data_IF_533265046024
#
_entry.id   IF_533265046024
#
_cell.length_a   1.000
_cell.length_b   1.000
_cell.length_c   1.000
_cell.angle_alpha   90.00
_cell.angle_beta   90.00
_cell.angle_gamma   90.00
#
_symmetry.space_group_name_H-M   'P 1'
#
loop_
_entity.id
_entity.type
_entity.pdbx_description
1 polymer ?
#
# COMPACT_ATOMS: atom_id res chain seq x y z
N UNK A 1 4.49 16.67 -11.89
CA UNK A 1 4.45 15.35 -12.59
C UNK A 1 4.51 14.22 -11.61
N UNK A 2 5.39 13.89 -10.99
CA UNK A 2 5.70 13.13 -9.76
C UNK A 2 4.48 13.18 -8.62
N UNK A 3 3.72 14.10 -8.13
CA UNK A 3 2.97 14.12 -7.36
C UNK A 3 2.03 13.62 -8.20
N UNK A 4 1.47 14.18 -8.96
CA UNK A 4 0.11 13.69 -10.10
C UNK A 4 0.01 12.14 -10.13
N UNK A 5 1.26 11.69 -10.94
CA UNK A 5 1.58 10.03 -10.99
C UNK A 5 1.17 9.16 -9.81
N UNK A 6 1.90 9.86 -9.00
CA UNK A 6 1.80 9.37 -7.40
C UNK A 6 0.19 9.05 -7.02
N UNK A 7 -0.35 10.32 -6.62
CA UNK A 7 -1.55 10.17 -6.39
C UNK A 7 -2.70 9.48 -7.39
N UNK A 8 -2.65 9.37 -8.59
CA UNK A 8 -3.06 8.88 -9.14
C UNK A 8 -3.21 7.35 -9.52
N UNK A 9 -1.57 6.80 -8.99
CA UNK A 9 -0.99 5.45 -8.95
C UNK A 9 -1.95 4.94 -7.38
N UNK A 10 -1.73 5.49 -6.69
CA UNK A 10 -2.57 5.37 -5.24
C UNK A 10 -3.90 5.33 -5.15
N UNK A 11 -4.55 6.27 -5.91
CA UNK A 11 -5.81 5.75 -6.08
C UNK A 11 -6.66 4.79 -6.47
N UNK A 12 -5.76 4.28 -8.02
CA UNK A 12 -6.23 3.76 -9.06
C UNK A 12 -5.87 2.07 -8.48
N UNK A 13 -4.66 1.30 -7.14
CA UNK A 13 -4.33 0.52 -7.13
C UNK A 13 -5.24 0.33 -5.70
N UNK A 14 -6.44 1.41 -5.06
CA UNK A 14 -6.92 0.93 -3.80
C UNK A 14 -7.49 0.13 -3.37
N UNK A 15 -8.60 -0.70 -4.62
CA UNK A 15 -8.98 -1.89 -4.80
C UNK A 15 -8.38 -3.24 -4.06
N UNK A 16 -7.06 -2.83 -5.15
CA UNK A 16 -6.19 -4.30 -4.92
C UNK A 16 -4.85 -3.76 -3.32
N UNK A 17 -5.28 -2.68 -2.62
CA UNK A 17 -4.80 -2.40 -1.44
C UNK A 17 -5.80 -2.77 -0.73
N UNK A 18 -6.94 -2.59 -0.87
CA UNK A 18 -8.11 -3.33 0.33
C UNK A 18 -8.34 -4.80 0.61
N UNK A 19 -8.25 -5.19 -0.62
CA UNK A 19 -8.30 -6.89 -1.10
C UNK A 19 -7.17 -7.77 0.06
N UNK A 20 -6.23 -7.26 -0.35
CA UNK A 20 -5.01 -7.51 0.66
C UNK A 20 -4.79 -6.78 1.85
N UNK A 21 -5.63 -6.27 2.13
CA UNK A 21 -5.07 -5.18 3.66
C UNK A 21 -6.48 -5.97 4.63
N UNK A 22 -7.53 -6.66 3.76
CA UNK A 22 -9.08 -6.66 4.30
C UNK A 22 -9.12 -7.93 3.51
N UNK A 23 -8.88 -8.83 3.53
CA UNK A 23 -9.79 -10.31 2.97
C UNK A 23 -10.96 -10.70 2.81
N UNK A 24 -11.26 -10.41 4.21
CA UNK A 24 -12.86 -10.98 4.51
C UNK A 24 -13.40 -9.71 5.08
N UNK A 25 -14.81 -10.16 4.65
CA UNK A 25 -15.48 -9.13 5.25
C UNK A 25 -15.48 -8.21 6.62
N UNK A 26 -15.41 -9.34 7.53
CA UNK A 26 -14.91 -9.28 9.31
C UNK A 26 -14.28 -10.07 9.49
N UNK A 27 -13.30 -9.07 10.17
CA UNK A 27 -12.60 -10.32 11.31
C UNK A 27 -12.82 -9.54 12.33
N UNK A 28 -13.69 -10.70 13.55
CA UNK A 28 -13.40 -10.48 15.20
C UNK A 28 -12.18 -10.93 15.56
N UNK A 29 -11.73 -9.80 16.65
CA UNK A 29 -10.23 -9.79 17.16
C UNK A 29 -10.88 -9.75 18.54
N UNK A 30 -10.62 -11.18 19.81
CA UNK A 30 -10.74 -10.87 21.01
C UNK A 30 -9.46 -11.28 21.37
N UNK A 31 -8.75 -10.26 22.16
CA UNK A 31 -7.40 -10.19 22.83
C UNK A 31 -7.40 -11.40 24.15
N UNK A 32 -6.30 -12.38 24.24
CA UNK A 32 -6.37 -13.38 25.26
C UNK A 32 -5.10 -12.86 26.29
N UNK A 33 -4.31 -11.63 26.02
CA UNK A 33 -3.20 -11.31 26.60
C UNK A 33 -3.46 -11.26 27.66
N UNK A 34 -4.77 -10.75 28.81
CA UNK A 34 -5.07 -10.87 30.06
C UNK A 34 -5.96 -12.09 30.37
N UNK A 35 -6.29 -12.65 29.78
CA UNK A 35 -7.18 -13.80 29.85
C UNK A 35 -6.78 -15.10 30.49
N UNK A 36 -6.73 -15.90 31.63
CA UNK A 36 -6.38 -16.82 32.28
C UNK A 36 -7.35 -18.05 31.35
N UNK A 37 -6.08 -19.37 30.91
CA UNK A 37 -6.07 -20.10 30.01
C UNK A 37 -7.80 -21.08 30.47
N UNK A 38 -7.73 -21.01 31.76
CA UNK A 38 -9.40 -21.85 32.38
C UNK A 38 -10.10 -21.03 31.54
N UNK A 39 -10.35 -19.54 31.25
CA UNK A 39 -11.49 -18.97 30.54
C UNK A 39 -11.30 -18.89 29.05
N UNK A 40 -10.41 -18.91 28.41
CA UNK A 40 -10.21 -18.66 27.24
C UNK A 40 -11.33 -19.33 26.33
N UNK A 41 -11.58 -20.65 26.42
CA UNK A 41 -12.49 -21.61 26.12
C UNK A 41 -13.91 -21.32 25.73
N UNK A 42 -14.47 -20.72 27.37
CA UNK A 42 -15.64 -19.76 27.11
C UNK A 42 -15.86 -19.03 26.37
N UNK A 43 -14.66 -18.01 26.56
CA UNK A 43 -14.78 -16.53 26.23
C UNK A 43 -14.69 -16.54 24.44
N UNK A 44 -13.77 -17.86 23.83
CA UNK A 44 -13.91 -18.03 22.31
C UNK A 44 -15.45 -18.52 22.15
N UNK A 45 -16.12 -19.30 22.22
CA UNK A 45 -17.21 -20.06 22.42
C UNK A 45 -18.56 -19.02 22.42
N UNK A 46 -18.51 -17.97 23.74
CA UNK A 46 -19.26 -16.36 23.48
C UNK A 46 -18.89 -15.36 22.76
N UNK A 47 -17.98 -15.28 22.05
CA UNK A 47 -17.46 -14.50 20.88
C UNK A 47 -17.91 -14.92 19.73
N UNK A 48 -17.53 -16.46 19.39
CA UNK A 48 -18.35 -16.84 18.17
C UNK A 48 -19.69 -17.56 18.23
N UNK A 49 -20.40 -17.72 19.14
CA UNK A 49 -21.94 -17.65 19.23
C UNK A 49 -22.47 -16.02 19.32
N UNK A 50 -21.64 -14.97 19.35
CA UNK A 50 -22.23 -13.48 18.79
C UNK A 50 -22.24 -13.35 17.31
N UNK A 51 -20.98 -13.81 16.43
CA UNK A 51 -20.94 -13.72 15.65
C UNK A 51 -22.20 -14.69 14.72
N UNK A 52 -22.05 -15.56 15.25
CA UNK A 52 -22.97 -16.19 14.94
C UNK A 52 -24.32 -16.03 15.01
N UNK A 53 -24.76 -15.00 15.84
CA UNK A 53 -26.15 -14.23 16.13
C UNK A 53 -26.63 -12.97 15.28
N UNK A 54 -25.42 -12.59 15.39
CA UNK A 54 -25.37 -11.43 14.12
C UNK A 54 -25.52 -12.19 12.81
N UNK A 55 -25.11 -12.94 11.97
CA UNK A 55 -25.54 -13.43 11.12
C UNK A 55 -27.09 -13.94 10.77
N UNK A 56 -27.51 -14.37 11.92
CA UNK A 56 -28.98 -14.91 11.81
C UNK A 56 -29.64 -13.50 11.87
N UNK A 57 -29.43 -12.49 12.99
CA UNK A 57 -30.42 -11.81 13.24
C UNK A 57 -30.60 -10.63 11.45
N UNK A 58 -29.18 -10.29 11.18
CA UNK A 58 -28.89 -9.86 9.63
C UNK A 58 -29.62 -10.69 8.17
N UNK A 59 -30.08 -12.04 8.61
CA UNK A 59 -30.95 -12.49 7.81
C UNK A 59 -29.47 -13.02 6.88
N UNK A 60 -28.69 -13.15 7.10
CA UNK A 60 -27.27 -13.17 5.90
C UNK A 60 -26.89 -14.95 5.43
N UNK A 61 -26.33 -14.76 4.55
CA UNK A 61 -25.95 -16.28 4.50
C UNK A 61 -24.18 -16.21 4.54
N UNK A 62 -23.58 -16.45 5.44
CA UNK A 62 -22.65 -16.72 5.76
C UNK A 62 -21.86 -17.84 4.89
N UNK A 63 -20.67 -16.96 4.03
CA UNK A 63 -20.53 -17.89 2.89
C UNK A 63 -18.75 -18.51 3.51
N UNK A 64 -18.23 -17.92 4.53
CA UNK A 64 -17.16 -18.31 5.06
C UNK A 64 -17.51 -17.60 6.63
N UNK A 65 -16.84 -19.42 7.52
CA UNK A 65 -16.75 -18.89 8.75
C UNK A 65 -15.65 -19.79 9.09
N UNK A 66 -14.69 -18.74 9.82
CA UNK A 66 -13.16 -19.39 9.96
C UNK A 66 -13.11 -18.96 11.28
N UNK A 67 -11.97 -19.86 12.30
CA UNK A 67 -11.83 -19.41 13.73
C UNK A 67 -10.10 -19.79 14.03
N UNK A 68 -9.07 -19.08 14.12
CA UNK A 68 -8.16 -19.28 14.84
C UNK A 68 -7.15 -18.50 16.07
N UNK A 69 -6.18 -19.11 16.53
CA UNK A 69 -5.63 -18.44 17.98
C UNK A 69 -4.41 -18.05 17.62
N UNK A 70 -4.15 -17.41 16.57
CA UNK A 70 -2.81 -17.07 16.19
C UNK A 70 -2.19 -15.95 17.49
N UNK A 71 -0.90 -15.86 17.81
CA UNK A 71 0.49 -14.95 18.64
C UNK A 71 1.19 -14.60 17.13
N UNK A 72 1.23 -13.48 18.00
CA UNK A 72 2.26 -12.64 17.34
C UNK A 72 3.21 -11.72 18.41
N UNK A 73 4.33 -11.62 17.74
CA UNK A 73 5.50 -10.92 18.46
C UNK A 73 6.45 -10.23 17.48
N UNK A 74 7.23 -9.02 18.12
CA UNK A 74 8.40 -9.00 17.55
C UNK A 74 9.87 -9.58 18.57
N UNK A 75 10.09 -10.09 17.45
CA UNK A 75 11.85 -10.69 17.46
C UNK A 75 13.25 -9.82 17.33
N UNK A 76 14.21 -9.87 17.47
CA UNK A 76 15.44 -9.50 16.96
C UNK A 76 16.55 -10.33 16.43
N UNK A 77 16.81 -10.58 14.95
CA UNK A 77 17.14 -11.36 14.63
C UNK A 77 18.45 -11.32 14.54
N UNK A 78 19.71 -12.61 14.98
CA UNK A 78 20.82 -12.40 15.05
C UNK A 78 21.67 -13.47 15.19
N UNK A 79 22.64 -13.71 13.90
CA UNK A 79 23.05 -14.86 13.39
C UNK A 79 22.07 -16.35 13.27
N UNK A 80 21.54 -17.10 14.42
CA UNK A 80 20.60 -18.03 13.98
C UNK A 80 19.48 -17.84 15.48
N UNK A 81 19.47 -16.63 15.62
CA UNK A 81 18.82 -17.04 17.19
C UNK A 81 17.50 -15.67 16.87
N UNK A 82 16.28 -15.41 17.42
CA UNK A 82 15.52 -14.10 17.54
C UNK A 82 15.53 -14.28 19.37
N UNK A 83 15.99 -13.25 19.44
CA UNK A 83 15.51 -12.81 21.24
C UNK A 83 14.38 -11.58 21.05
N UNK A 84 13.81 -11.83 21.89
CA UNK A 84 12.38 -11.06 22.49
C UNK A 84 12.81 -9.63 22.84
N UNK A 85 13.42 -10.40 24.30
CA UNK A 85 13.79 -9.06 24.92
C UNK A 85 15.04 -7.83 24.45
N UNK A 86 16.24 -8.78 23.92
CA UNK A 86 17.43 -7.43 23.42
C UNK A 86 16.95 -6.86 21.83
N UNK A 87 17.28 -5.64 21.92
CA UNK A 87 17.06 -5.15 20.95
C UNK A 87 18.29 -4.92 19.88
N UNK A 88 19.07 -5.84 19.80
CA UNK A 88 20.35 -6.53 18.73
C UNK A 88 20.01 -6.92 17.69
N UNK A 89 19.64 -6.63 16.43
CA UNK A 89 19.71 -7.11 15.02
C UNK A 89 18.66 -7.29 14.02
N UNK A 90 18.04 -7.64 13.22
CA UNK A 90 17.20 -7.48 12.55
C UNK A 90 15.55 -7.77 13.54
N UNK A 91 15.12 -6.26 12.95
CA UNK A 91 13.40 -6.47 14.02
C UNK A 91 12.61 -7.12 12.89
N UNK A 92 12.18 -8.47 13.48
CA UNK A 92 11.28 -9.46 12.38
C UNK A 92 9.88 -9.27 13.28
N UNK A 93 8.68 -9.31 12.10
CA UNK A 93 7.60 -9.73 13.14
C UNK A 93 7.43 -11.26 12.89
N UNK A 94 7.29 -11.81 14.43
CA UNK A 94 7.26 -12.93 13.87
C UNK A 94 5.57 -13.52 14.37
N UNK A 95 5.08 -13.98 13.35
CA UNK A 95 3.30 -14.85 13.03
C UNK A 95 3.46 -16.25 13.61
N UNK A 96 2.43 -16.64 14.88
CA UNK A 96 2.65 -18.44 15.27
C UNK A 96 1.16 -18.42 14.76
N UNK A 97 1.03 -19.72 14.26
CA UNK A 97 0.01 -20.80 14.12
C UNK A 97 -0.03 -22.24 14.87
N UNK A 98 -0.87 -22.56 15.03
CA UNK A 98 -0.71 -23.57 15.42
C UNK A 98 -1.46 -25.02 14.14
N UNK A 99 -0.77 -25.93 14.32
CA UNK A 99 -0.68 -27.25 12.97
C UNK A 99 -2.50 -27.20 12.82
N UNK A 100 -3.30 -27.49 14.11
CA UNK A 100 -4.56 -27.85 13.99
C UNK A 100 -5.39 -26.54 13.22
N UNK A 101 -4.83 -25.15 14.01
CA UNK A 101 -5.38 -23.80 13.26
C UNK A 101 -4.87 -23.70 11.93
N UNK A 102 -3.47 -24.19 11.44
CA UNK A 102 -3.26 -23.97 9.98
C UNK A 102 -4.09 -25.17 9.20
N UNK A 103 -4.15 -26.31 9.71
CA UNK A 103 -5.04 -27.23 8.90
C UNK A 103 -6.57 -26.40 9.08
N UNK A 104 -7.24 -26.01 10.25
CA UNK A 104 -8.65 -25.41 9.78
C UNK A 104 -8.90 -24.53 8.85
N UNK A 105 -7.77 -23.38 9.06
CA UNK A 105 -7.90 -22.42 7.82
C UNK A 105 -7.66 -22.43 6.62
N UNK A 106 -6.96 -23.80 6.29
CA UNK A 106 -6.47 -23.71 4.61
C UNK A 106 -6.98 -25.36 4.15
N UNK A 107 -7.13 -25.97 5.10
CA UNK A 107 -7.60 -27.53 4.84
C UNK A 107 -6.31 -28.35 4.89
N UNK A 108 -5.22 -28.07 4.82
CA UNK A 108 -3.78 -29.10 5.37
C UNK A 108 -3.92 -29.38 6.21
N UNK A 109 -3.98 -30.62 6.57
CA UNK A 109 -3.31 -30.88 7.79
C UNK A 109 -1.63 -31.64 8.15
N UNK A 110 -1.00 -30.99 9.03
CA UNK A 110 0.25 -31.62 8.83
C UNK A 110 0.70 -31.59 10.51
N UNK A 111 1.54 -32.81 10.66
CA UNK A 111 1.91 -33.51 11.72
C UNK A 111 3.05 -33.08 12.27
N UNK A 112 3.46 -32.07 12.97
CA UNK A 112 4.77 -31.58 13.54
C UNK A 112 5.00 -31.98 14.81
N UNK A 113 6.64 -32.36 15.54
CA UNK A 113 6.93 -32.69 16.61
C UNK A 113 7.24 -31.37 17.25
N UNK A 114 7.32 -31.40 18.29
CA UNK A 114 7.15 -30.00 19.28
C UNK A 114 8.85 -29.14 18.78
N UNK A 115 9.33 -29.45 18.46
CA UNK A 115 10.80 -28.81 17.71
C UNK A 115 11.05 -28.36 16.06
N UNK A 116 9.68 -28.86 15.60
CA UNK A 116 9.56 -28.94 13.98
C UNK A 116 8.57 -27.83 13.85
N UNK A 117 8.88 -26.89 12.66
CA UNK A 117 8.11 -26.36 12.25
C UNK A 117 7.82 -26.04 10.62
N UNK A 118 6.74 -25.32 10.07
CA UNK A 118 7.06 -24.48 8.87
C UNK A 118 7.11 -23.35 9.18
N UNK A 119 7.35 -23.16 7.77
CA UNK A 119 8.40 -21.82 7.28
C UNK A 119 7.82 -20.74 6.39
N UNK A 120 7.16 -19.52 6.62
CA UNK A 120 7.45 -18.05 5.67
C UNK A 120 8.24 -17.42 6.41
N UNK A 121 9.08 -16.91 5.63
CA UNK A 121 10.25 -16.10 5.94
C UNK A 121 10.29 -14.80 4.67
N UNK A 122 9.87 -13.99 5.34
CA UNK A 122 9.85 -12.69 3.81
C UNK A 122 11.30 -11.53 4.70
N UNK A 123 12.06 -11.16 3.41
CA UNK A 123 13.81 -10.36 4.02
C UNK A 123 14.15 -10.79 5.13
N UNK A 124 14.14 -12.38 5.23
CA UNK A 124 15.12 -12.98 6.36
C UNK A 124 15.55 -14.34 5.65
N UNK A 125 16.70 -14.77 5.98
CA UNK A 125 17.26 -15.83 5.67
C UNK A 125 17.29 -16.59 6.93
N UNK A 126 16.92 -17.35 6.49
CA UNK A 126 17.03 -18.39 8.11
C UNK A 126 17.97 -19.88 7.43
N UNK A 127 18.64 -20.44 8.81
CA UNK A 127 18.92 -21.55 8.42
C UNK A 127 18.12 -22.69 8.77
N UNK A 128 18.06 -24.38 8.16
CA UNK A 128 17.38 -25.29 8.62
C UNK A 128 17.51 -25.42 10.58
N UNK A 129 17.83 -24.88 10.91
CA UNK A 129 18.08 -24.78 12.43
C UNK A 129 18.15 -23.33 13.33
N UNK A 130 17.35 -22.50 14.04
CA UNK A 130 17.12 -21.50 14.24
C UNK A 130 16.66 -21.41 15.35
N UNK A 131 16.53 -20.95 16.80
CA UNK A 131 16.38 -20.67 17.73
C UNK A 131 15.18 -19.41 18.16
N UNK A 132 14.20 -19.54 18.98
CA UNK A 132 13.51 -18.49 19.54
C UNK A 132 14.51 -18.62 21.23
N UNK A 133 14.71 -17.38 21.60
CA UNK A 133 15.04 -17.33 22.65
C UNK A 133 16.29 -18.84 23.09
N UNK A 134 15.81 -19.72 23.82
CA UNK A 134 16.70 -20.40 24.21
C UNK A 134 15.86 -22.15 23.15
N UNK A 135 14.81 -21.61 22.65
CA UNK A 135 14.02 -23.09 22.40
C UNK A 135 14.78 -23.16 21.37
N UNK A 136 15.00 -24.15 20.34
CA UNK A 136 15.37 -24.75 19.30
C UNK A 136 14.10 -25.08 18.33
N UNK A 137 13.95 -24.92 17.05
CA UNK A 137 13.42 -25.09 15.76
C UNK A 137 14.04 -25.38 14.46
N UNK A 138 13.23 -26.85 14.48
CA UNK A 138 13.73 -27.29 12.81
C UNK A 138 12.78 -27.38 12.05
N UNK A 139 13.54 -26.52 10.54
CA UNK A 139 12.52 -26.62 9.40
C UNK A 139 11.71 -27.27 8.71
N UNK A 140 10.47 -28.56 8.91
CA UNK A 140 10.18 -29.63 8.15
C UNK A 140 9.47 -29.12 6.89
N UNK A 141 9.77 -28.20 7.02
CA UNK A 141 9.00 -27.36 5.32
C UNK A 141 8.71 -26.15 5.48
N UNK A 142 7.95 -25.54 4.16
CA UNK A 142 8.27 -24.42 3.72
C UNK A 142 6.26 -23.96 3.72
N UNK A 143 5.74 -23.58 4.33
CA UNK A 143 4.36 -22.67 3.81
C UNK A 143 4.73 -21.97 3.05
N UNK A 144 3.85 -22.14 1.68
CA UNK A 144 3.54 -21.51 0.21
C UNK A 144 2.64 -20.01 0.74
N UNK A 145 1.64 -20.14 1.12
CA UNK A 145 0.30 -18.70 1.87
C UNK A 145 0.45 -19.19 3.05
N UNK A 146 0.80 -17.90 3.80
CA UNK A 146 0.46 -17.99 5.29
C UNK A 146 -0.77 -18.00 5.46
N UNK A 147 -2.17 -18.07 6.42
CA UNK A 147 -3.07 -17.40 6.13
C UNK A 147 -3.51 -15.89 6.52
N UNK A 148 -4.22 -15.03 5.57
CA UNK A 148 -4.47 -13.43 5.93
C UNK A 148 -5.55 -13.27 6.56
N UNK A 149 -5.03 -11.77 7.62
CA UNK A 149 -6.31 -11.69 8.55
C UNK A 149 -6.78 -10.26 7.83
N UNK A 150 -7.96 -9.36 8.10
CA UNK A 150 -7.61 -8.03 8.65
C UNK A 150 -6.75 -7.35 9.10
N UNK A 151 -6.28 -7.07 8.31
CA UNK A 151 -5.01 -5.62 9.45
C UNK A 151 -5.21 -4.08 8.96
N UNK A 152 -5.72 -3.18 10.41
CA UNK A 152 -5.50 -1.20 9.77
C UNK A 152 -4.28 -0.99 9.87
N UNK A 153 -3.03 -2.16 9.75
CA UNK A 153 -1.68 -1.58 9.88
C UNK A 153 -1.49 -1.88 8.52
N UNK A 154 -0.82 -0.36 8.08
CA UNK A 154 -0.20 -0.65 6.53
C UNK A 154 1.32 -1.78 7.56
N UNK A 155 1.86 -2.74 6.65
CA UNK A 155 2.20 -3.93 6.47
C UNK A 155 3.55 -2.94 6.02
N UNK A 156 4.46 -2.68 6.41
CA UNK A 156 5.24 -2.00 5.22
C UNK A 156 6.09 -3.43 4.59
N UNK A 157 6.37 -3.47 3.10
CA UNK A 157 7.28 -4.68 2.96
C UNK A 157 8.60 -5.15 2.85
N UNK A 158 9.00 -3.76 3.90
CA UNK A 158 10.42 -4.03 4.02
C UNK A 158 10.79 -4.26 5.67
N UNK A 159 9.86 -4.70 6.72
CA UNK A 159 10.06 -5.28 7.46
C UNK A 159 10.53 -6.64 7.68
N UNK A 160 11.20 -7.15 7.65
CA UNK A 160 11.45 -8.80 7.75
C UNK A 160 10.04 -9.36 8.71
N UNK A 161 9.49 -10.65 8.20
CA UNK A 161 8.62 -10.82 9.13
C UNK A 161 8.84 -12.85 8.63
N UNK A 162 8.33 -13.25 9.73
CA UNK A 162 8.52 -14.72 9.86
C UNK A 162 7.44 -15.35 10.18
N UNK A 163 6.61 -15.88 9.83
CA UNK A 163 5.41 -16.98 9.61
C UNK A 163 5.89 -18.53 10.10
N UNK A 164 5.53 -18.69 11.07
CA UNK A 164 5.30 -20.27 11.65
C UNK A 164 4.18 -20.71 12.02
N UNK A 165 4.30 -22.05 11.51
CA UNK A 165 3.00 -22.94 12.15
C UNK A 165 3.87 -23.91 12.70
N UNK A 166 3.67 -23.78 14.15
CA UNK A 166 3.99 -24.86 15.63
C UNK A 166 3.14 -26.26 15.45
N UNK A 167 3.69 -26.76 16.46
CA UNK A 167 2.65 -28.15 16.55
C UNK A 167 1.58 -28.03 17.38
N UNK A 168 1.74 -27.24 18.41
CA UNK A 168 0.41 -27.33 19.13
C UNK A 168 0.19 -26.30 19.94
N UNK A 169 -0.51 -26.06 20.80
CA UNK A 169 -0.72 -24.59 21.73
C UNK A 169 0.67 -24.88 23.04
N UNK A 170 1.51 -26.07 23.56
CA UNK A 170 2.18 -25.51 24.08
C UNK A 170 3.22 -25.21 23.85
N UNK A 171 3.84 -25.44 22.16
CA UNK A 171 4.87 -24.64 21.70
C UNK A 171 4.35 -23.58 21.84
N UNK A 172 3.14 -22.58 21.37
CA UNK A 172 3.09 -21.31 21.63
C UNK A 172 3.04 -20.67 23.03
N UNK A 173 2.89 -21.95 24.28
CA UNK A 173 2.86 -20.92 25.68
C UNK A 173 4.26 -21.13 26.05
N UNK A 174 5.29 -22.16 25.32
CA UNK A 174 6.29 -22.15 25.56
C UNK A 174 7.67 -21.23 25.34
N UNK A 175 6.71 -20.48 24.34
CA UNK A 175 7.51 -18.95 23.66
C UNK A 175 7.19 -17.84 24.32
N UNK A 176 5.65 -18.25 24.74
CA UNK A 176 5.19 -16.90 25.24
C UNK A 176 5.92 -16.59 27.15
N UNK A 177 6.36 -17.93 27.63
CA UNK A 177 6.58 -18.33 29.11
C UNK A 177 8.16 -17.14 28.63
N UNK A 178 8.77 -16.84 27.87
CA UNK A 178 10.39 -16.51 27.87
C UNK A 178 10.01 -14.87 27.44
N UNK A 179 9.08 -14.22 27.40
CA UNK A 179 8.23 -13.07 27.83
C UNK A 179 6.92 -12.68 27.27
N UNK A 180 5.53 -13.03 28.25
CA UNK A 180 4.83 -13.19 28.18
C UNK A 180 4.14 -11.09 27.42
N UNK A 181 4.76 -10.51 27.87
CA UNK A 181 4.37 -9.34 27.95
C UNK A 181 4.84 -8.96 26.38
N UNK A 182 5.03 -9.85 25.72
CA UNK A 182 5.58 -9.54 23.81
C UNK A 182 4.94 -10.31 23.05
N UNK A 183 4.10 -11.29 23.53
CA UNK A 183 3.32 -12.66 22.78
C UNK A 183 2.08 -11.97 22.59
N UNK A 184 1.82 -11.38 22.23
CA UNK A 184 0.36 -11.25 21.76
C UNK A 184 -0.90 -12.21 21.37
N UNK A 185 -1.61 -12.86 22.00
CA UNK A 185 -2.17 -14.21 21.76
C UNK A 185 -3.89 -13.14 21.25
N UNK A 186 -4.42 -14.08 20.37
CA UNK A 186 -6.03 -13.53 19.51
C UNK A 186 -6.30 -14.28 19.14
N UNK A 187 -8.17 -14.62 19.28
CA UNK A 187 -8.82 -15.50 19.04
C UNK A 187 -9.36 -14.41 18.18
N UNK A 188 -9.29 -15.18 16.79
CA UNK A 188 -10.12 -14.34 15.70
C UNK A 188 -11.27 -15.18 14.67
N UNK A 189 -12.00 -14.82 14.64
CA UNK A 189 -13.14 -15.40 13.92
C UNK A 189 -13.39 -14.32 12.60
N UNK A 190 -13.41 -15.19 11.45
CA UNK A 190 -13.19 -13.98 9.96
C UNK A 190 -14.51 -14.79 9.53
N UNK A 191 -15.16 -13.64 8.81
CA UNK A 191 -16.36 -14.03 8.13
C UNK A 191 -16.44 -13.43 6.64
N UNK A 192 -16.89 -14.38 5.95
CA UNK A 192 -17.36 -13.48 4.71
C UNK A 192 -19.42 -13.69 4.61
N UNK A 193 -19.76 -12.70 3.90
CA UNK A 193 -21.19 -12.70 3.84
C UNK A 193 -21.43 -12.30 2.43
N UNK A 194 -23.21 -13.38 1.95
CA UNK A 194 -23.29 -12.68 0.78
C UNK A 194 -24.10 -11.30 1.01
N UNK A 195 -24.43 -10.67 -0.11
CA UNK A 195 -25.04 -9.62 -0.26
C UNK A 195 -24.38 -8.25 -0.77
N UNK A 196 -25.12 -7.26 -0.70
CA UNK A 196 -24.43 -5.74 -1.41
C UNK A 196 -23.44 -5.20 0.08
N UNK A 197 -22.53 -4.33 -0.29
CA UNK A 197 -21.95 -3.83 1.10
C UNK A 197 -22.79 -3.11 1.86
N UNK A 198 -24.09 -2.50 1.24
CA UNK A 198 -25.13 -1.99 2.85
C UNK A 198 -25.32 -2.89 3.37
N UNK A 199 -25.83 -4.26 3.02
CA UNK A 199 -26.42 -5.55 3.57
C UNK A 199 -25.12 -6.15 4.78
N UNK A 200 -23.98 -5.84 3.48
CA UNK A 200 -22.52 -5.91 5.16
C UNK A 200 -22.47 -5.29 6.17
N UNK A 201 -22.62 -4.20 6.20
CA UNK A 201 -22.59 -3.18 6.89
C UNK A 201 -23.71 -3.13 8.33
N UNK A 202 -24.97 -3.10 7.65
CA UNK A 202 -25.45 -4.14 8.83
C UNK A 202 -25.44 -5.19 10.00
N UNK A 203 -24.42 -6.16 9.14
CA UNK A 203 -24.19 -7.01 10.27
C UNK A 203 -22.94 -6.64 11.02
N UNK A 204 -22.01 -6.18 10.71
CA UNK A 204 -20.80 -4.90 11.23
C UNK A 204 -21.38 -4.45 12.29
N UNK A 205 -22.28 -3.40 12.22
CA UNK A 205 -22.97 -1.98 13.29
C UNK A 205 -23.20 -2.98 14.61
N UNK A 206 -24.24 -4.17 14.80
CA UNK A 206 -24.02 -4.27 16.09
C UNK A 206 -22.46 -5.31 16.32
N UNK A 207 -22.22 -5.45 15.72
CA UNK A 207 -20.50 -6.20 16.29
C UNK A 207 -19.58 -4.70 16.82
N UNK A 208 -19.95 -3.82 15.91
CA UNK A 208 -18.86 -2.68 16.39
C UNK A 208 -19.56 -1.71 17.52
N UNK A 209 -20.71 -1.62 17.91
CA UNK A 209 -21.54 -1.30 18.97
C UNK A 209 -21.16 -2.41 19.95
N UNK A 210 -21.00 -3.70 20.29
CA UNK A 210 -20.03 -4.00 21.34
C UNK A 210 -18.93 -4.21 21.00
N UNK A 211 -18.01 -3.81 20.54
CA UNK A 211 -16.98 -3.55 20.40
C UNK A 211 -16.27 -1.97 21.19
N UNK A 212 -17.21 -0.91 21.49
CA UNK A 212 -17.19 -0.22 21.92
C UNK A 212 -17.77 -0.28 23.70
N UNK A 213 -17.41 -1.45 24.06
CA UNK A 213 -17.64 -1.84 25.50
C UNK A 213 -16.12 -2.98 26.07
N UNK A 214 -15.26 -2.76 24.98
CA UNK A 214 -13.88 -3.54 25.41
C UNK A 214 -13.81 -4.91 25.50
N UNK A 215 -14.98 -5.49 24.42
CA UNK A 215 -15.41 -6.88 24.99
C UNK A 215 -14.38 -7.93 23.34
N UNK A 216 -14.45 -7.32 22.77
CA UNK A 216 -13.53 -7.54 20.93
C UNK A 216 -13.21 -6.27 20.01
N UNK A 217 -12.58 -6.48 19.20
CA UNK A 217 -12.47 -5.00 18.45
C UNK A 217 -12.85 -5.98 17.03
N UNK A 218 -13.93 -5.21 16.13
CA UNK A 218 -14.15 -5.82 14.76
C UNK A 218 -13.23 -4.81 13.56
N UNK A 219 -12.77 -5.79 12.76
CA UNK A 219 -11.94 -5.24 11.91
C UNK A 219 -12.85 -5.27 10.53
N UNK A 220 -13.61 -4.12 10.03
CA UNK A 220 -14.60 -4.58 8.96
C UNK A 220 -14.27 -4.02 7.17
N UNK A 221 -13.66 -4.98 6.44
CA UNK A 221 -13.88 -4.43 5.00
C UNK A 221 -14.48 -3.49 4.97
N UNK A 222 -15.94 -3.22 5.02
CA UNK A 222 -16.54 -2.19 4.36
C UNK A 222 -16.38 -0.62 5.01
N UNK A 223 -16.03 -0.64 6.52
CA UNK A 223 -15.78 0.35 7.26
C UNK A 223 -14.75 0.92 7.29
N UNK A 224 -13.72 -0.17 6.66
CA UNK A 224 -12.18 0.50 6.48
C UNK A 224 -12.03 1.02 5.25
N UNK A 225 -12.82 0.49 4.02
CA UNK A 225 -12.94 0.92 2.73
C UNK A 225 -13.33 2.28 2.96
N UNK A 226 -14.73 2.84 3.25
CA UNK A 226 -15.12 4.18 3.71
C UNK A 226 -13.86 5.17 3.95
N UNK A 227 -13.11 4.84 4.75
CA UNK A 227 -12.18 5.68 5.34
C UNK A 227 -10.36 5.78 4.42
N UNK A 228 -10.14 4.76 3.44
CA UNK A 228 -9.19 4.72 2.73
C UNK A 228 -9.76 5.22 1.68
N UNK A 229 -10.84 4.95 1.03
CA UNK A 229 -11.18 5.84 -0.15
C UNK A 229 -11.35 7.38 -0.24
N UNK A 230 -11.26 7.72 1.05
CA UNK A 230 -11.87 9.26 1.23
C UNK A 230 -9.94 9.74 2.27
N UNK A 231 -9.37 8.91 2.35
CA UNK A 231 -8.01 9.66 2.51
C UNK A 231 -7.88 9.27 1.32
N UNK A 232 -7.25 8.39 0.72
CA UNK A 232 -6.52 8.53 -0.95
C UNK A 232 -7.17 9.35 -1.60
N UNK A 233 -8.48 9.31 -1.65
CA UNK A 233 -9.43 10.32 -2.86
C UNK A 233 -8.54 11.80 -2.12
N UNK A 234 -8.58 12.29 -0.81
CA UNK A 234 -7.73 13.30 -0.08
C UNK A 234 -6.69 13.76 -0.49
N UNK A 235 -5.94 12.76 -1.54
CA UNK A 235 -4.74 12.86 -1.70
C UNK A 235 -4.82 12.80 -3.48
N UNK A 236 -5.96 12.05 -4.22
CA UNK A 236 -5.80 12.52 -5.12
C UNK A 236 -6.03 14.03 -5.12
N UNK A 237 -7.54 14.75 -5.12
CA UNK A 237 -7.54 15.40 -5.16
C UNK A 237 -6.45 16.43 -4.59
N UNK A 238 -5.68 16.78 -3.82
CA UNK A 238 -4.34 17.89 -3.65
C UNK A 238 -3.18 17.46 -4.27
N UNK A 239 -3.28 16.40 -4.71
CA UNK A 239 -2.26 15.96 -6.22
C UNK A 239 -2.50 16.42 -7.31
N UNK A 240 -3.53 16.66 -7.81
CA UNK A 240 -4.28 16.73 -8.82
C UNK A 240 -4.29 18.60 -8.95
N UNK A 241 -4.81 18.71 -7.87
CA UNK A 241 -4.88 20.52 -7.14
C UNK A 241 -3.45 20.96 -7.23
N UNK A 242 -2.57 20.60 -6.86
CA UNK A 242 -1.27 21.87 -7.05
C UNK A 242 -0.73 21.06 -8.17
N UNK A 243 -0.94 20.11 -8.71
CA UNK A 243 -0.18 20.04 -10.22
C UNK A 243 -0.82 20.78 -11.07
N UNK A 244 -2.23 21.36 -11.00
CA UNK A 244 -2.46 21.85 -11.93
C UNK A 244 -2.03 23.04 -11.91
N UNK A 245 -2.17 24.13 -10.50
CA UNK A 245 -1.55 24.78 -9.78
C UNK A 245 -0.30 25.23 -10.38
N UNK A 246 0.75 24.21 -10.37
CA UNK A 246 2.49 24.44 -10.68
C UNK A 246 2.14 24.59 -12.12
N UNK A 247 1.40 23.66 -13.30
CA UNK A 247 1.26 24.02 -14.57
C UNK A 247 0.81 24.71 -15.02
N UNK A 248 -0.04 25.51 -14.78
CA UNK A 248 -0.80 27.25 -14.82
C UNK A 248 0.56 28.29 -14.98
N UNK A 249 1.08 27.81 -13.61
CA UNK A 249 2.21 28.82 -13.09
C UNK A 249 3.32 29.27 -14.17
N UNK A 250 3.82 27.46 -14.12
CA UNK A 250 4.56 27.34 -15.23
C UNK A 250 4.58 27.82 -16.90
N UNK A 251 2.81 27.06 -17.59
CA UNK A 251 2.81 27.31 -18.69
C UNK A 251 3.03 29.19 -18.80
N UNK A 252 2.30 29.99 -18.11
CA UNK A 252 1.83 31.11 -17.82
C UNK A 252 3.88 31.98 -18.12
N UNK A 253 4.60 31.71 -16.52
CA UNK A 253 6.03 32.01 -16.70
C UNK A 253 6.93 32.13 -18.37
N UNK A 254 6.91 30.43 -18.65
CA UNK A 254 7.24 30.54 -20.28
C UNK A 254 6.60 31.17 -21.41
N UNK A 255 4.91 31.35 -21.36
CA UNK A 255 4.44 32.09 -22.49
C UNK A 255 4.52 33.84 -22.51
N UNK A 256 5.07 34.35 -20.95
CA UNK A 256 5.27 35.57 -20.79
C UNK A 256 6.68 35.85 -21.07
N UNK A 257 7.46 35.05 -20.77
CA UNK A 257 8.96 35.21 -21.22
C UNK A 257 9.00 35.26 -22.44
N UNK A 258 8.48 34.18 -23.36
CA UNK A 258 8.52 34.35 -24.57
C UNK A 258 7.82 35.41 -25.91
N UNK A 259 6.60 36.45 -24.78
CA UNK A 259 6.22 36.83 -25.70
C UNK A 259 7.45 38.39 -25.00
N UNK A 260 7.72 38.48 -23.88
CA UNK A 260 8.73 39.64 -24.04
C UNK A 260 10.11 39.10 -24.86
N UNK A 261 11.15 38.05 -24.77
CA UNK A 261 11.89 37.69 -25.90
C UNK A 261 11.13 38.20 -27.59
N UNK A 262 10.19 38.36 -27.77
CA UNK A 262 9.35 38.16 -28.78
C UNK A 262 9.45 39.75 -29.36
N UNK A 263 9.13 40.68 -28.58
CA UNK A 263 9.52 42.09 -28.44
C UNK A 263 10.81 42.31 -28.64
N UNK A 264 11.88 42.01 -27.92
CA UNK A 264 13.04 42.51 -28.18
C UNK A 264 14.02 41.66 -29.63
N UNK A 265 13.34 40.55 -29.74
CA UNK A 265 13.63 39.94 -30.79
C UNK A 265 13.17 40.48 -32.52
N UNK A 266 12.61 41.57 -32.41
CA UNK A 266 11.83 41.56 -33.85
C UNK A 266 12.88 42.57 -34.18
N UNK A 267 13.57 43.61 -33.21
CA UNK A 267 14.61 44.22 -34.63
C UNK A 267 15.66 43.38 -35.21
N UNK A 268 16.23 42.46 -34.25
CA UNK A 268 17.53 41.37 -34.34
C UNK A 268 16.17 40.71 -35.80
N UNK A 269 14.96 39.81 -36.31
CA UNK A 269 15.18 39.99 -37.32
C UNK A 269 14.36 40.32 -38.21
N UNK A 270 14.20 41.75 -38.41
CA UNK A 270 14.49 43.02 -38.87
C UNK A 270 15.38 42.75 -39.70
N UNK A 271 16.95 42.88 -39.04
CA UNK A 271 18.13 43.07 -39.51
C UNK A 271 18.10 42.08 -40.48
N UNK A 272 17.49 40.59 -40.00
CA UNK A 272 18.10 39.26 -40.48
C UNK A 272 17.46 39.32 -42.26
N UNK A 273 16.37 39.92 -42.09
CA UNK A 273 15.11 39.94 -43.05
C UNK A 273 15.75 40.98 -44.34
N UNK A 274 16.34 42.19 -43.85
CA UNK A 274 17.54 43.15 -44.86
C UNK A 274 18.53 42.22 -44.97
N UNK A 275 19.17 41.43 -44.78
CA UNK A 275 20.11 40.98 -44.77
C UNK A 275 19.99 39.88 -46.07
N UNK A 276 18.89 39.42 -46.29
CA UNK A 276 18.57 38.62 -47.11
C UNK A 276 17.90 37.12 -46.98
N UNK A 277 17.74 36.99 -45.39
CA UNK A 277 16.57 35.91 -44.58
C UNK A 277 15.54 36.00 -44.80
N UNK A 278 14.86 34.85 -45.63
CA UNK A 278 13.20 34.56 -45.81
C UNK A 278 12.75 34.40 -44.84
N UNK A 279 11.08 35.10 -45.12
CA UNK A 279 10.38 34.87 -43.86
C UNK A 279 10.06 33.58 -43.75
N UNK A 280 10.30 32.43 -44.25
CA UNK A 280 9.78 31.11 -44.18
C UNK A 280 11.22 30.96 -43.47
N UNK A 281 12.31 30.93 -43.48
CA UNK A 281 13.58 30.76 -42.74
C UNK A 281 13.22 31.40 -41.11
N UNK A 282 12.99 32.62 -41.11
CA UNK A 282 12.38 33.39 -39.91
C UNK A 282 11.75 32.31 -38.90
N UNK A 283 10.71 32.00 -39.86
CA UNK A 283 9.51 31.47 -38.79
C UNK A 283 9.84 30.06 -38.37
N UNK A 284 10.89 28.84 -39.03
CA UNK A 284 11.47 27.97 -38.69
C UNK A 284 12.82 28.25 -37.67
N UNK A 285 13.08 29.50 -37.54
CA UNK A 285 13.93 29.55 -36.36
C UNK A 285 13.38 29.78 -35.21
N UNK A 286 12.30 30.60 -35.30
CA UNK A 286 11.61 31.06 -34.17
C UNK A 286 10.69 29.32 -33.73
N UNK A 287 10.07 29.01 -34.44
CA UNK A 287 9.58 27.09 -34.23
C UNK A 287 11.03 26.38 -33.41
N UNK A 288 11.83 26.46 -33.90
CA UNK A 288 12.85 25.68 -33.18
C UNK A 288 13.43 26.01 -32.07
N UNK A 289 13.24 27.52 -31.75
CA UNK A 289 13.58 28.11 -30.26
C UNK A 289 12.31 27.60 -29.17
N UNK A 290 10.96 28.31 -29.76
CA UNK A 290 10.10 28.04 -29.06
C UNK A 290 9.89 26.70 -27.89
N UNK A 291 10.24 25.66 -29.36
CA UNK A 291 9.92 23.90 -29.03
C UNK A 291 10.97 23.79 -28.17
N UNK A 292 12.39 24.28 -28.19
CA UNK A 292 13.27 23.74 -27.19
C UNK A 292 13.09 24.50 -25.83
N UNK A 293 12.69 25.53 -25.54
CA UNK A 293 12.19 26.10 -24.47
C UNK A 293 10.95 25.57 -23.76
N UNK A 294 10.01 25.08 -24.27
CA UNK A 294 8.97 24.09 -23.83
C UNK A 294 9.39 22.82 -23.73
N UNK A 295 9.83 22.26 -24.38
CA UNK A 295 10.15 21.31 -24.58
C UNK A 295 10.95 20.47 -23.36
N UNK A 296 12.37 21.51 -22.86
CA UNK A 296 13.15 20.66 -22.22
C UNK A 296 12.80 20.64 -20.73
N UNK A 297 12.44 21.16 -20.45
CA UNK A 297 11.77 21.47 -19.31
C UNK A 297 10.50 20.01 -18.68
N UNK A 298 10.37 19.27 -19.80
CA UNK A 298 9.40 18.27 -19.87
C UNK A 298 10.37 17.22 -19.95
N UNK A 299 11.25 17.27 -20.93
CA UNK A 299 12.42 16.22 -21.16
C UNK A 299 12.94 15.99 -19.26
N UNK A 300 13.45 16.96 -18.79
CA UNK A 300 14.38 17.11 -18.04
C UNK A 300 13.34 16.25 -16.44
N UNK A 301 12.23 16.48 -16.81
CA UNK A 301 11.10 16.30 -15.50
C UNK A 301 10.83 14.75 -16.00
N UNK A 302 10.65 14.16 -16.84
CA UNK A 302 10.68 12.90 -17.15
C UNK A 302 12.19 12.16 -17.13
N UNK A 303 13.08 12.74 -17.03
CA UNK A 303 14.19 11.73 -16.52
C UNK A 303 14.78 12.26 -15.47
N UNK A 304 14.28 12.35 -14.67
CA UNK A 304 14.36 12.76 -13.17
C UNK A 304 12.56 11.61 -12.60
N UNK A 305 12.10 11.92 -12.84
CA UNK A 305 10.79 10.79 -12.62
C UNK A 305 11.41 8.94 -13.12
N UNK A 306 12.23 8.86 -13.72
CA UNK A 306 13.04 7.53 -14.59
C UNK A 306 13.69 7.21 -13.60
N UNK A 307 14.53 8.46 -12.98
CA UNK A 307 15.60 8.34 -12.28
C UNK A 307 14.95 7.87 -10.50
N UNK A 308 14.03 8.44 -9.93
CA UNK A 308 12.98 8.41 -9.05
C UNK A 308 12.45 7.12 -8.94
N UNK A 309 12.18 6.88 -9.89
CA UNK A 309 11.17 5.45 -9.83
C UNK A 309 11.60 4.25 -9.15
N UNK A 310 12.70 3.66 -9.00
CA UNK A 310 13.15 3.04 -7.66
C UNK A 310 12.82 3.39 -6.68
N UNK A 311 12.97 4.67 -5.91
CA UNK A 311 12.37 5.01 -4.51
C UNK A 311 11.01 5.16 -4.46
N UNK A 312 10.70 5.93 -5.62
CA UNK A 312 8.98 6.09 -5.26
C UNK A 312 8.07 4.97 -5.36
N UNK A 313 8.67 3.50 -5.63
CA UNK A 313 8.00 2.60 -6.05
C UNK A 313 7.77 1.72 -4.35
N UNK A 314 9.21 1.89 -3.53
CA UNK A 314 9.59 1.99 -2.07
C UNK A 314 8.57 2.61 -1.50
N UNK A 315 8.32 3.75 -1.58
CA UNK A 315 7.50 4.62 -0.91
C UNK A 315 5.92 4.37 -1.39
N UNK A 316 5.58 3.88 -2.43
CA UNK A 316 4.05 3.18 -2.37
C UNK A 316 3.91 1.79 -1.73
N UNK A 317 4.96 1.14 -1.80
CA UNK A 317 4.82 0.01 -0.80
C UNK A 317 4.42 0.25 0.67
N UNK A 318 5.18 1.62 1.42
CA UNK A 318 4.50 1.86 2.51
C UNK A 318 3.19 1.85 2.51
N UNK A 319 2.32 2.57 1.43
CA UNK A 319 0.80 2.30 1.34
C UNK A 319 0.05 0.76 0.73
N UNK A 320 1.03 0.26 0.89
CA UNK A 320 0.48 -1.35 0.53
C UNK A 320 -0.05 -1.52 -1.19
N UNK A 321 1.07 -0.77 -2.49
CA UNK A 321 1.02 -0.52 -3.48
C UNK A 321 2.45 -1.24 -4.12
N UNK A 322 1.82 -2.84 -4.20
CA UNK A 322 3.08 -3.36 -4.97
C UNK A 322 3.09 -3.51 -6.78
N UNK A 323 1.76 -3.30 -6.97
CA UNK A 323 1.87 -3.47 -8.54
C UNK A 323 2.74 -1.88 -9.37
N UNK A 324 4.09 -2.12 -9.63
CA UNK A 324 5.09 -1.30 -10.24
C UNK A 324 4.55 -1.48 -11.65
N UNK A 325 3.64 -2.09 -12.53
CA UNK A 325 3.63 -1.71 -13.70
C UNK A 325 2.30 -0.93 -14.02
N UNK A 326 1.44 -0.78 -12.65
CA UNK A 326 0.04 -0.11 -12.55
C UNK A 326 0.55 1.38 -12.24
N UNK A 327 1.57 1.49 -11.49
CA UNK A 327 2.63 2.73 -11.11
C UNK A 327 3.12 4.02 -12.77
N UNK A 328 3.87 2.49 -13.44
CA UNK A 328 4.64 2.85 -14.67
C UNK A 328 3.49 3.13 -15.39
N UNK A 329 2.30 2.52 -15.80
CA UNK A 329 1.31 3.15 -16.39
C UNK A 329 0.85 4.67 -16.10
N UNK A 330 0.27 4.87 -14.75
CA UNK A 330 0.09 5.81 -14.22
C UNK A 330 0.64 7.46 -14.20
N UNK A 331 2.56 6.72 -14.49
CA UNK A 331 3.15 7.99 -14.68
C UNK A 331 3.49 8.15 -16.26
N UNK A 332 3.38 7.25 -16.88
CA UNK A 332 3.65 7.82 -18.64
C UNK A 332 2.15 8.10 -19.02
N UNK A 333 0.72 7.86 -18.56
CA UNK A 333 -0.40 8.26 -18.87
C UNK A 333 -0.25 10.17 -17.99
N UNK A 334 0.54 10.25 -17.09
CA UNK A 334 0.20 11.58 -16.95
C UNK A 334 1.70 12.23 -17.77
N UNK A 335 2.12 12.23 -18.00
CA UNK A 335 3.66 12.24 -18.64
C UNK A 335 2.61 12.45 -19.95
N UNK A 336 2.55 11.58 -20.57
CA UNK A 336 1.64 12.30 -21.80
C UNK A 336 0.51 12.96 -21.74
N UNK A 337 -0.55 13.22 -21.13
CA UNK A 337 -1.16 14.45 -20.76
C UNK A 337 -0.89 15.74 -20.34
N UNK A 338 0.54 16.05 -19.49
CA UNK A 338 1.53 16.65 -19.59
C UNK A 338 2.21 17.45 -21.24
N UNK A 339 2.93 16.23 -21.74
CA UNK A 339 2.97 16.19 -23.12
C UNK A 339 1.50 17.32 -24.25
N UNK A 340 0.70 16.37 -24.21
CA UNK A 340 -0.04 17.45 -24.94
C UNK A 340 -0.99 18.67 -24.34
N UNK A 341 -0.73 19.73 -22.90
CA UNK A 341 -0.98 19.95 -22.53
C UNK A 341 0.13 21.52 -22.74
N UNK A 342 1.58 20.84 -22.77
CA UNK A 342 2.53 21.73 -23.16
C UNK A 342 2.30 21.75 -25.09
N UNK A 343 1.93 20.69 -25.80
CA UNK A 343 1.92 21.38 -27.42
C UNK A 343 1.08 22.48 -27.68
N UNK A 344 -0.60 21.94 -26.76
CA UNK A 344 -1.06 22.90 -27.26
C UNK A 344 -0.65 24.20 -26.99
N UNK A 345 0.13 24.62 -25.63
CA UNK A 345 0.37 26.49 -25.26
C UNK A 345 1.47 26.35 -26.09
N UNK A 346 2.46 25.36 -26.19
CA UNK A 346 3.14 25.85 -27.68
C UNK A 346 3.17 26.24 -29.20
N UNK A 347 1.90 25.25 -29.51
CA UNK A 347 1.22 26.12 -30.51
C UNK A 347 0.63 27.42 -30.86
N UNK A 348 -0.08 28.00 -29.20
CA UNK A 348 -0.70 29.61 -29.39
C UNK A 348 0.62 30.24 -29.34
N UNK A 349 1.65 29.93 -28.06
CA UNK A 349 2.70 31.00 -27.88
C UNK A 349 3.18 31.03 -29.31
N UNK A 350 3.45 29.97 -30.04
CA UNK A 350 4.26 29.95 -31.45
C UNK A 350 3.50 31.28 -32.32
N UNK A 351 2.06 31.32 -32.43
CA UNK A 351 1.22 31.96 -33.19
C UNK A 351 1.28 33.24 -32.55
N UNK A 352 1.25 33.62 -31.33
CA UNK A 352 1.20 35.21 -30.91
C UNK A 352 3.06 35.35 -31.23
N UNK A 353 4.25 35.09 -31.05
CA UNK A 353 5.61 35.08 -31.48
C UNK A 353 5.60 35.51 -32.77
N UNK A 354 5.13 34.52 -33.78
CA UNK A 354 5.12 34.51 -35.43
C UNK A 354 4.79 36.15 -35.40
N UNK A 355 3.20 36.53 -34.98
CA UNK A 355 2.91 37.79 -35.27
C UNK A 355 3.43 39.01 -34.23
N UNK A 356 3.92 38.58 -33.43
CA UNK A 356 5.09 39.83 -32.61
C UNK A 356 5.91 40.31 -33.42
N UNK A 357 6.92 38.77 -34.14
CA UNK A 357 7.92 39.35 -34.85
C UNK A 357 7.88 39.72 -36.26
N UNK A 358 6.79 39.09 -36.86
CA UNK A 358 6.52 39.03 -38.53
C UNK A 358 5.72 40.99 -38.56
N UNK A 359 5.33 41.57 -37.93
CA UNK A 359 4.80 42.89 -37.72
C UNK A 359 3.47 43.23 -38.66
N UNK A 360 2.45 42.06 -38.36
CA UNK A 360 1.50 41.96 -38.52
C UNK A 360 0.53 41.50 -37.31
#
# INVERSE_FOLDING_TARGET
LVTVSTTVSLYAGLEGALERMYPYDVDVVQSLDEVPPEQETALNEDTLERVQTAAADAGRKVELLRWSTPGDTVGYYTGNTFTLVAQEGVSTEIRLLTADDYGRLTGHTVDLEPEEVLVQAENLDLPDTFYIEDLPFHIAGTIMDFPRYNSSILISGQTAQLFLVVADETVVSAISDRDASRVHREFRVQVDLDGTEEEKLAFVDPLLAADANDVYSVISHQDNAVDLYTMYGGFLFLGVFLGLLFLLSTVLIIYYKQISEGYEDQRRYQIMQQVGMSPREVRSSIRSQVLLVFFLPLVTAGIHVAAAFPMLCKLLELFNLFDVRLFALCAAGTLLVFCAIYALVYGLTTRTYSRIVGGQ
#
